data_IF_967621225219
#
_entry.id   IF_967621225219
#
_cell.length_a   1.000
_cell.length_b   1.000
_cell.length_c   1.000
_cell.angle_alpha   90.00
_cell.angle_beta   90.00
_cell.angle_gamma   90.00
#
_symmetry.space_group_name_H-M   'P 1'
#
loop_
_entity.id
_entity.type
_entity.pdbx_description
1 polymer ?
#
# COMPACT_ATOMS: atom_id res chain seq x y z
N UNK A 1 -18.27 7.76 18.61
CA UNK A 1 -16.76 8.64 18.20
C UNK A 1 -15.78 8.09 19.19
N UNK A 2 -14.53 8.48 17.89
CA UNK A 2 -13.28 8.08 18.95
C UNK A 2 -12.37 9.20 19.30
N UNK A 3 -11.45 9.24 19.94
CA UNK A 3 -10.20 10.55 20.09
C UNK A 3 -9.45 10.18 18.74
N UNK A 4 -9.06 11.19 18.47
CA UNK A 4 -8.00 11.96 17.31
C UNK A 4 -7.04 10.78 17.05
N UNK A 5 -6.76 10.40 18.21
CA UNK A 5 -5.27 9.37 18.50
C UNK A 5 -5.75 7.83 18.01
N UNK A 6 -7.00 7.63 17.87
CA UNK A 6 -7.97 6.54 17.18
C UNK A 6 -7.38 5.09 17.73
N UNK A 7 -7.19 5.28 19.41
CA UNK A 7 -6.80 3.94 20.00
C UNK A 7 -8.04 3.50 21.21
N UNK A 8 -8.89 4.40 21.25
CA UNK A 8 -9.84 4.08 21.92
C UNK A 8 -11.29 5.13 21.31
N UNK A 9 -12.82 4.19 21.77
CA UNK A 9 -13.99 4.85 21.17
C UNK A 9 -14.71 5.71 23.05
N UNK A 10 -15.34 6.37 22.31
CA UNK A 10 -16.16 7.08 23.96
C UNK A 10 -17.03 5.98 24.89
N UNK A 11 -16.98 5.04 24.24
CA UNK A 11 -17.76 3.44 24.87
C UNK A 11 -16.63 2.87 25.46
N UNK A 12 -14.83 2.28 24.75
CA UNK A 12 -14.30 2.32 25.94
C UNK A 12 -13.80 2.84 27.00
N UNK A 13 -13.70 4.17 27.13
CA UNK A 13 -13.51 5.29 28.14
C UNK A 13 -14.50 5.21 29.30
N UNK A 14 -16.01 4.74 28.54
CA UNK A 14 -17.16 4.67 29.49
C UNK A 14 -17.22 3.63 30.17
N UNK A 15 -16.81 2.65 29.61
CA UNK A 15 -16.26 1.13 29.82
C UNK A 15 -15.21 1.11 31.22
N UNK A 16 -14.39 1.52 31.03
CA UNK A 16 -13.25 1.62 32.08
C UNK A 16 -13.09 2.66 33.34
N UNK A 17 -13.97 3.50 33.15
CA UNK A 17 -14.89 4.43 33.84
C UNK A 17 -15.64 3.90 34.96
N UNK A 18 -16.48 2.59 34.12
CA UNK A 18 -16.90 2.22 35.30
C UNK A 18 -16.59 0.99 36.10
N UNK A 19 -15.66 0.23 35.18
CA UNK A 19 -14.60 -0.77 36.12
C UNK A 19 -13.82 0.02 36.65
N UNK A 20 -13.13 0.81 36.96
CA UNK A 20 -12.68 1.96 38.39
C UNK A 20 -13.72 2.38 39.51
N UNK A 21 -14.90 1.75 39.42
CA UNK A 21 -15.82 2.56 40.39
C UNK A 21 -16.88 3.70 40.32
N UNK A 22 -16.02 4.49 39.44
CA UNK A 22 -16.31 5.59 38.92
C UNK A 22 -18.10 5.72 38.30
N UNK A 23 -18.74 6.37 38.98
CA UNK A 23 -20.57 6.42 38.58
C UNK A 23 -20.52 7.66 37.88
N UNK A 24 -20.35 7.07 36.41
CA UNK A 24 -20.10 8.12 34.84
C UNK A 24 -21.73 7.46 34.35
N UNK A 25 -22.70 8.92 33.85
CA UNK A 25 -23.52 8.57 33.15
C UNK A 25 -23.08 9.15 31.76
N UNK A 26 -23.26 8.07 30.74
CA UNK A 26 -22.73 8.26 29.68
C UNK A 26 -23.26 9.23 28.70
N UNK A 27 -24.56 9.80 28.72
CA UNK A 27 -25.05 10.90 27.93
C UNK A 27 -24.24 12.26 28.38
N UNK A 28 -24.32 12.49 29.69
CA UNK A 28 -23.09 13.58 30.40
C UNK A 28 -21.81 13.40 29.64
N UNK A 29 -21.22 12.68 30.25
CA UNK A 29 -19.71 12.01 28.86
C UNK A 29 -20.04 12.70 27.71
N UNK A 30 -20.49 12.29 26.78
CA UNK A 30 -20.84 12.49 25.62
C UNK A 30 -20.77 13.84 25.14
N UNK A 31 -21.82 14.47 26.12
CA UNK A 31 -21.87 16.07 26.55
C UNK A 31 -20.52 16.76 26.28
N UNK A 32 -19.74 16.28 27.63
CA UNK A 32 -18.84 17.01 27.79
C UNK A 32 -17.83 16.58 26.85
N UNK A 33 -17.85 15.67 25.50
CA UNK A 33 -16.99 15.23 24.67
C UNK A 33 -17.11 16.08 23.54
N UNK A 34 -18.39 16.50 23.48
CA UNK A 34 -19.01 17.17 22.83
C UNK A 34 -18.45 19.09 22.50
N UNK A 35 -18.89 19.43 24.13
CA UNK A 35 -18.14 20.41 24.34
C UNK A 35 -16.81 21.01 24.41
N UNK A 36 -15.63 19.89 24.45
CA UNK A 36 -14.74 19.85 24.13
C UNK A 36 -13.77 19.95 23.03
N UNK A 37 -14.76 19.09 21.79
CA UNK A 37 -14.90 19.30 20.70
C UNK A 37 -14.86 20.59 19.84
N UNK A 38 -16.00 20.94 20.53
CA UNK A 38 -16.26 22.58 20.24
C UNK A 38 -14.79 23.62 20.51
N UNK A 39 -14.59 23.64 21.79
CA UNK A 39 -13.65 24.50 22.20
C UNK A 39 -12.14 23.97 21.52
N UNK A 40 -12.00 22.90 20.65
CA UNK A 40 -11.11 22.37 20.19
C UNK A 40 -9.65 21.63 21.33
N UNK A 41 -10.37 21.59 22.19
CA UNK A 41 -9.91 20.72 23.15
C UNK A 41 -9.22 19.35 22.69
N UNK A 42 -10.21 18.55 22.47
CA UNK A 42 -9.96 16.99 21.23
C UNK A 42 -10.47 17.55 20.14
N UNK A 43 -10.42 16.25 19.13
CA UNK A 43 -10.82 15.58 17.94
C UNK A 43 -11.45 14.62 17.79
N UNK A 44 -12.70 14.59 17.67
CA UNK A 44 -13.24 12.98 17.28
C UNK A 44 -13.31 12.87 16.23
N UNK A 45 -13.65 11.17 15.89
CA UNK A 45 -13.43 10.49 14.62
C UNK A 45 -14.32 9.94 14.67
N UNK A 46 -14.99 9.46 13.29
CA UNK A 46 -15.66 8.26 13.10
C UNK A 46 -15.39 7.20 13.57
N UNK A 47 -16.49 5.93 14.04
CA UNK A 47 -15.94 4.84 14.09
C UNK A 47 -16.26 4.10 12.94
N UNK A 48 -15.58 3.33 12.77
CA UNK A 48 -15.63 2.46 10.87
C UNK A 48 -16.07 1.03 11.04
N UNK A 49 -17.01 0.67 11.26
CA UNK A 49 -17.16 -0.83 11.44
C UNK A 49 -17.27 -2.22 9.90
N UNK A 50 -17.64 -3.13 10.49
CA UNK A 50 -17.37 -4.48 9.72
C UNK A 50 -18.85 -4.27 8.35
N UNK A 51 -19.76 -3.58 8.88
CA UNK A 51 -20.66 -3.07 7.92
C UNK A 51 -20.15 -1.88 7.37
N UNK A 52 -19.59 -1.23 7.06
CA UNK A 52 -19.10 0.17 6.55
C UNK A 52 -17.77 -0.08 5.50
N UNK A 53 -16.95 -1.11 5.63
CA UNK A 53 -16.07 -2.20 5.07
C UNK A 53 -16.74 -2.68 3.94
N UNK A 54 -18.12 -3.73 4.52
CA UNK A 54 -18.08 -4.74 3.65
C UNK A 54 -19.38 -3.99 2.44
N UNK A 55 -20.07 -2.55 2.69
CA UNK A 55 -20.36 -2.00 2.16
C UNK A 55 -19.25 -1.23 0.80
N UNK A 56 -18.51 -0.53 1.32
CA UNK A 56 -17.41 -0.11 0.74
C UNK A 56 -17.07 -1.18 -0.66
N UNK A 57 -16.51 -1.84 -0.13
CA UNK A 57 -16.08 -2.99 -0.54
C UNK A 57 -17.09 -3.21 -1.92
N UNK A 58 -18.32 -3.55 -1.81
CA UNK A 58 -19.05 -3.78 -2.70
C UNK A 58 -19.58 -2.95 -3.34
N UNK A 59 -19.22 -1.56 -3.09
CA UNK A 59 -19.54 -0.35 -3.80
C UNK A 59 -19.03 0.46 -4.82
N UNK A 60 -17.62 0.42 -4.03
CA UNK A 60 -16.33 0.54 -4.77
C UNK A 60 -15.89 -0.79 -6.12
N UNK A 61 -16.70 -1.55 -6.04
CA UNK A 61 -16.39 -3.00 -7.21
C UNK A 61 -15.86 -3.95 -7.12
N UNK A 62 -15.09 -4.10 -5.81
CA UNK A 62 -14.82 -5.38 -5.28
C UNK A 62 -15.17 -7.07 -5.18
N UNK A 63 -15.01 -7.60 -5.87
CA UNK A 63 -15.82 -9.14 -6.64
C UNK A 63 -14.94 -10.17 -6.08
N UNK A 64 -15.58 -10.89 -5.17
CA UNK A 64 -14.88 -12.87 -5.39
C UNK A 64 -14.11 -13.25 -6.53
N UNK A 65 -13.35 -13.68 -6.46
CA UNK A 65 -12.23 -14.34 -7.27
C UNK A 65 -11.31 -13.20 -7.84
N UNK A 66 -11.33 -11.70 -7.62
CA UNK A 66 -10.59 -10.49 -7.78
C UNK A 66 -8.86 -11.19 -7.44
N UNK A 67 -7.85 -11.05 -7.82
CA UNK A 67 -6.38 -10.80 -7.30
C UNK A 67 -6.31 -9.37 -6.87
N UNK A 68 -6.47 -9.04 -6.40
CA UNK A 68 -6.06 -7.69 -5.53
C UNK A 68 -5.20 -6.73 -4.73
N UNK A 69 -4.22 -6.39 -5.05
CA UNK A 69 -3.28 -5.54 -4.63
C UNK A 69 -3.67 -3.94 -3.30
N UNK A 70 -3.79 -4.37 -1.80
CA UNK A 70 -4.16 -3.17 -1.60
C UNK A 70 -3.16 -2.27 -0.79
N UNK A 71 -3.01 -1.06 -1.27
CA UNK A 71 -2.38 -0.04 -0.52
C UNK A 71 -3.58 0.65 0.97
N UNK A 72 -1.96 0.59 1.88
CA UNK A 72 -3.03 1.08 3.21
C UNK A 72 -2.52 2.10 3.87
N UNK A 73 -3.21 3.00 4.11
CA UNK A 73 -2.61 3.80 4.97
C UNK A 73 -4.09 4.01 6.15
N UNK A 74 -4.40 3.29 6.87
CA UNK A 74 -6.01 2.83 7.64
C UNK A 74 -5.50 4.16 8.62
N UNK A 75 -5.09 4.89 9.19
CA UNK A 75 -5.12 6.30 9.88
C UNK A 75 -5.84 7.39 9.51
N UNK A 76 -6.11 7.45 8.23
CA UNK A 76 -7.00 8.87 7.60
C UNK A 76 -8.85 8.36 7.20
N UNK A 77 -9.17 7.39 7.35
CA UNK A 77 -10.65 6.60 7.56
C UNK A 77 -11.10 6.97 9.43
N UNK A 78 -10.78 6.90 9.94
CA UNK A 78 -11.22 7.09 11.59
C UNK A 78 -11.08 5.68 12.47
N UNK A 79 -11.45 5.49 13.12
CA UNK A 79 -11.39 4.26 14.33
C UNK A 79 -12.02 2.55 13.94
N UNK A 80 -10.83 1.93 13.41
CA UNK A 80 -11.44 0.55 13.08
C UNK A 80 -11.83 0.25 14.29
N UNK A 81 -13.29 -0.05 14.65
CA UNK A 81 -13.40 -1.09 15.68
C UNK A 81 -13.22 -2.46 15.88
N UNK A 82 -13.10 -3.27 14.88
CA UNK A 82 -12.44 -4.51 14.34
C UNK A 82 -10.85 -4.62 14.49
N UNK A 83 -10.35 -3.60 14.42
CA UNK A 83 -8.64 -3.55 14.17
C UNK A 83 -8.09 -3.91 12.91
N UNK A 84 -7.13 -4.36 13.17
CA UNK A 84 -5.93 -4.20 11.92
C UNK A 84 -6.95 -6.21 11.34
N UNK A 85 -6.57 -6.94 11.95
CA UNK A 85 -7.04 -8.48 11.65
C UNK A 85 -8.52 -8.26 11.13
N UNK A 86 -9.26 -7.60 12.04
CA UNK A 86 -11.15 -7.43 11.19
C UNK A 86 -10.60 -6.70 10.11
N UNK A 87 -9.89 -5.67 9.82
CA UNK A 87 -9.78 -4.75 8.39
C UNK A 87 -9.28 -6.27 7.13
N UNK A 88 -8.18 -7.46 7.62
CA UNK A 88 -7.93 -8.16 6.89
C UNK A 88 -9.07 -8.97 6.51
N UNK A 89 -9.75 -9.73 7.55
CA UNK A 89 -10.60 -10.58 7.23
C UNK A 89 -11.59 -9.86 6.45
N UNK A 90 -12.02 -8.70 6.49
CA UNK A 90 -13.40 -7.93 5.91
C UNK A 90 -12.96 -8.36 4.05
N UNK A 91 -11.42 -8.13 3.74
CA UNK A 91 -10.62 -7.49 2.52
C UNK A 91 -10.95 -9.57 1.84
N UNK A 92 -10.52 -10.18 2.68
CA UNK A 92 -10.44 -11.64 2.19
C UNK A 92 -11.99 -12.21 2.09
N UNK A 93 -13.11 -11.53 2.98
CA UNK A 93 -14.04 -12.10 2.65
C UNK A 93 -14.52 -11.20 1.26
N UNK A 94 -14.15 -10.04 1.12
CA UNK A 94 -14.49 -9.37 -0.17
C UNK A 94 -13.76 -10.25 -1.71
N UNK A 95 -12.94 -10.52 -1.34
CA UNK A 95 -12.57 -11.62 -2.69
C UNK A 95 -12.35 -12.90 -2.68
N UNK A 96 -12.89 -13.19 -1.56
CA UNK A 96 -13.38 -14.57 -1.28
C UNK A 96 -12.58 -15.45 -1.56
N UNK A 97 -12.76 -16.98 -1.20
CA UNK A 97 -11.93 -17.94 -1.19
C UNK A 97 -11.33 -18.66 -2.55
N UNK A 98 -12.00 -17.81 -3.79
CA UNK A 98 -11.28 -18.38 -5.08
C UNK A 98 -10.37 -16.79 -5.48
N UNK A 99 -10.71 -15.86 -4.63
CA UNK A 99 -9.53 -14.61 -5.04
C UNK A 99 -8.41 -14.14 -4.14
N UNK A 100 -7.89 -13.46 -4.63
CA UNK A 100 -5.97 -13.28 -3.92
C UNK A 100 -5.40 -12.07 -3.47
N UNK A 101 -5.26 -11.68 -2.26
CA UNK A 101 -5.12 -10.43 -1.44
C UNK A 101 -3.34 -10.50 -2.00
N UNK A 102 -3.24 -8.95 -2.06
CA UNK A 102 -1.59 -8.88 -2.39
C UNK A 102 -1.16 -7.84 -1.68
N UNK A 103 -0.12 -7.60 -1.09
CA UNK A 103 -0.07 -6.25 -0.20
C UNK A 103 1.05 -6.10 -0.26
N UNK A 104 2.29 -5.07 -0.84
CA UNK A 104 3.29 -4.32 -0.78
C UNK A 104 3.96 -4.46 1.20
N UNK A 105 5.10 -5.36 0.99
CA UNK A 105 5.60 -5.21 2.10
C UNK A 105 6.81 -4.79 2.57
N UNK A 106 7.41 -3.66 1.78
CA UNK A 106 9.16 -3.29 1.38
C UNK A 106 9.67 -3.24 2.91
N UNK A 107 10.68 -4.18 2.86
CA UNK A 107 11.63 -4.10 3.88
C UNK A 107 13.01 -3.06 3.41
N UNK A 108 13.05 -2.44 2.54
CA UNK A 108 13.86 -1.52 2.32
C UNK A 108 15.62 -2.03 2.69
N UNK A 109 15.69 -3.16 2.29
CA UNK A 109 16.54 -4.18 2.92
C UNK A 109 18.01 -3.67 1.70
N UNK A 110 18.29 -2.37 1.78
CA UNK A 110 19.86 -2.08 1.14
C UNK A 110 21.29 -2.05 2.32
N UNK A 111 22.64 -2.08 0.88
CA UNK A 111 23.80 -1.67 2.05
C UNK A 111 23.62 -1.12 2.97
N UNK A 112 23.97 -1.65 4.57
CA UNK A 112 23.86 -0.86 5.80
C UNK A 112 22.89 -1.37 6.59
N UNK A 113 21.83 -2.47 6.04
CA UNK A 113 21.38 -3.17 6.90
C UNK A 113 21.32 -4.61 6.97
N UNK A 114 20.36 -4.93 7.90
CA UNK A 114 20.09 -6.73 7.80
C UNK A 114 19.85 -7.18 6.67
N UNK A 115 20.57 -8.74 6.41
CA UNK A 115 20.38 -8.74 5.12
C UNK A 115 18.40 -9.15 5.35
N UNK A 116 18.13 -9.32 4.08
CA UNK A 116 16.59 -9.81 4.01
C UNK A 116 16.07 -11.11 4.07
N UNK A 117 15.18 -11.40 5.08
CA UNK A 117 14.61 -12.70 5.49
C UNK A 117 12.35 -12.47 5.19
N UNK A 118 12.79 -13.52 4.22
CA UNK A 118 11.18 -13.62 4.19
C UNK A 118 10.18 -14.19 5.62
N UNK A 119 10.76 -14.23 6.25
CA UNK A 119 10.30 -14.54 7.93
C UNK A 119 10.65 -13.79 8.72
N UNK A 120 11.48 -13.23 8.82
CA UNK A 120 11.92 -12.08 9.96
C UNK A 120 12.25 -10.71 9.40
N UNK A 121 11.76 -10.19 7.99
CA UNK A 121 12.07 -8.73 8.02
C UNK A 121 10.98 -8.41 8.18
N UNK A 122 10.86 -7.26 9.00
CA UNK A 122 9.74 -6.35 9.01
C UNK A 122 9.05 -5.59 8.00
N UNK A 123 8.08 -5.29 7.25
CA UNK A 123 7.73 -4.41 6.24
C UNK A 123 7.78 -2.63 7.34
N UNK A 124 8.51 -2.26 6.05
CA UNK A 124 8.43 -0.74 6.30
C UNK A 124 6.99 0.30 5.37
N UNK A 125 6.38 0.02 5.49
CA UNK A 125 5.24 0.33 4.47
C UNK A 125 3.85 0.10 5.85
N UNK A 126 3.76 0.13 6.93
CA UNK A 126 2.68 0.37 7.94
C UNK A 126 2.52 -1.21 8.40
N UNK A 127 1.44 -0.65 9.65
CA UNK A 127 1.01 -1.51 10.63
C UNK A 127 0.42 -3.36 9.68
N UNK A 128 -0.72 -2.41 8.92
CA UNK A 128 -1.45 -3.94 8.88
C UNK A 128 -0.17 -4.58 8.02
N UNK A 129 0.75 -4.37 7.07
CA UNK A 129 1.78 -5.43 6.24
C UNK A 129 1.90 -6.09 7.22
N UNK A 130 2.41 -5.85 8.02
CA UNK A 130 3.12 -6.44 9.27
C UNK A 130 2.23 -7.42 9.48
N UNK A 131 1.24 -7.31 10.21
CA UNK A 131 0.23 -8.16 10.72
C UNK A 131 -0.62 -9.44 9.68
N UNK A 132 -0.62 -8.77 8.42
CA UNK A 132 -0.85 -9.61 7.50
C UNK A 132 0.48 -10.96 6.66
N UNK A 133 2.01 -10.36 6.73
CA UNK A 133 2.98 -11.24 6.69
C UNK A 133 2.87 -12.38 8.04
N UNK A 134 2.30 -12.21 9.20
CA UNK A 134 2.48 -13.16 10.02
C UNK A 134 1.18 -14.18 10.35
N UNK A 135 -0.04 -14.08 9.37
CA UNK A 135 -1.07 -15.04 8.97
C UNK A 135 -0.69 -15.65 9.04
N UNK A 136 -1.38 -17.13 8.89
CA UNK A 136 -1.39 -18.15 8.04
C UNK A 136 -1.63 -18.36 6.75
N UNK A 137 -0.98 -18.88 5.93
CA UNK A 137 -1.17 -19.11 4.11
C UNK A 137 -0.84 -18.16 3.60
N UNK A 138 -0.04 -17.01 4.25
CA UNK A 138 0.56 -15.40 3.67
C UNK A 138 1.74 -16.41 2.85
N UNK A 139 2.20 -16.10 1.74
CA UNK A 139 3.43 -16.16 0.83
C UNK A 139 3.93 -14.95 0.67
N UNK A 140 5.46 -14.76 1.08
CA UNK A 140 6.39 -13.64 0.43
C UNK A 140 6.96 -13.76 -0.33
N UNK A 141 7.41 -12.66 -1.68
CA UNK A 141 8.25 -12.81 -1.84
C UNK A 141 9.59 -12.87 -1.45
N UNK A 142 11.00 -13.21 -2.58
CA UNK A 142 12.31 -13.41 -2.17
C UNK A 142 12.67 -11.80 -2.57
N UNK A 143 12.05 -10.31 -2.55
CA UNK A 143 12.80 -9.47 -2.92
C UNK A 143 13.14 -8.44 -1.79
N UNK A 144 14.54 -8.50 -1.76
CA UNK A 144 14.63 -7.72 -0.28
C UNK A 144 14.15 -6.38 -0.32
N UNK A 145 14.09 -5.53 -0.91
CA UNK A 145 13.61 -4.05 -0.56
C UNK A 145 12.77 -4.28 -0.84
N UNK A 146 11.41 -4.62 -2.29
CA UNK A 146 10.42 -3.92 -2.46
C UNK A 146 9.38 -5.91 -1.95
N UNK A 147 9.40 -6.50 -0.88
CA UNK A 147 8.55 -7.66 -1.46
C UNK A 147 7.62 -7.48 -1.38
N UNK A 148 6.67 -8.60 -1.94
CA UNK A 148 4.96 -8.24 -2.02
C UNK A 148 4.45 -9.36 -1.00
N UNK A 149 3.69 -9.58 -0.49
CA UNK A 149 2.99 -10.69 0.45
C UNK A 149 1.54 -11.04 -0.40
N UNK A 150 1.30 -12.10 -0.20
CA UNK A 150 0.26 -12.43 -1.16
C UNK A 150 -0.65 -13.73 0.00
N UNK A 151 -1.75 -13.76 -0.57
CA UNK A 151 -2.64 -14.80 0.11
C UNK A 151 -4.15 -15.13 -0.50
N UNK A 152 -4.31 -16.57 -0.62
CA UNK A 152 -5.32 -16.87 -1.75
C UNK A 152 -4.40 -18.04 -2.86
N UNK A 153 -4.94 -18.45 -3.83
CA UNK A 153 -5.25 -19.87 -4.73
C UNK A 153 -3.94 -19.16 -5.45
N UNK A 154 -3.88 -18.13 -5.86
CA UNK A 154 -3.17 -18.05 -6.64
C UNK A 154 -1.65 -17.41 -6.00
N UNK A 155 -1.48 -17.04 -4.52
CA UNK A 155 -0.12 -16.54 -4.11
C UNK A 155 0.72 -16.68 -4.16
N UNK A 156 1.19 -18.02 -4.60
CA UNK A 156 2.45 -18.69 -4.62
C UNK A 156 2.96 -18.54 -6.01
N UNK A 157 2.26 -18.40 -7.15
CA UNK A 157 2.15 -18.32 -8.83
C UNK A 157 2.63 -16.83 -8.54
N UNK A 158 1.67 -16.44 -8.26
CA UNK A 158 2.24 -14.58 -8.49
C UNK A 158 3.55 -13.97 -7.72
N UNK A 159 4.05 -14.45 -6.52
CA UNK A 159 5.27 -14.31 -5.91
C UNK A 159 6.10 -14.87 -6.84
N UNK A 160 6.11 -15.66 -7.22
CA UNK A 160 7.19 -16.45 -8.24
C UNK A 160 8.16 -15.56 -8.97
N UNK A 161 9.77 -16.11 -8.78
CA UNK A 161 10.17 -15.11 -9.81
C UNK A 161 10.91 -13.70 -8.96
N UNK A 162 10.06 -12.80 -8.37
CA UNK A 162 10.05 -11.91 -7.48
C UNK A 162 11.56 -12.22 -6.31
N UNK A 163 12.67 -11.36 -7.35
CA UNK A 163 13.70 -11.54 -6.12
C UNK A 163 14.79 -10.37 -6.56
N UNK A 164 15.56 -10.24 -5.86
CA UNK A 164 17.10 -9.55 -5.94
C UNK A 164 17.89 -9.40 -7.38
N UNK A 165 17.97 -10.49 -8.03
CA UNK A 165 17.93 -10.00 -9.79
C UNK A 165 17.47 -9.53 -10.62
N UNK A 166 16.04 -8.93 -10.48
CA UNK A 166 15.00 -8.21 -11.23
C UNK A 166 14.79 -7.09 -10.57
N UNK A 167 14.23 -5.76 -11.08
CA UNK A 167 14.23 -4.82 -10.77
C UNK A 167 12.69 -5.33 -9.73
N UNK A 168 12.56 -4.27 -8.64
CA UNK A 168 11.65 -4.14 -7.15
C UNK A 168 10.43 -3.82 -8.76
N UNK A 169 10.28 -3.24 -9.14
CA UNK A 169 8.68 -3.31 -10.25
C UNK A 169 9.02 -3.80 -11.58
N UNK A 170 9.93 -4.65 -11.62
CA UNK A 170 10.26 -5.92 -12.77
C UNK A 170 8.99 -6.40 -13.71
N UNK A 171 8.97 -6.16 -15.40
CA UNK A 171 8.47 -7.05 -15.50
C UNK A 171 8.33 -8.84 -15.62
N UNK A 172 9.17 -8.76 -15.06
CA UNK A 172 9.58 -10.69 -14.17
C UNK A 172 9.03 -10.97 -13.20
N UNK A 173 8.52 -11.74 -12.57
CA UNK A 173 8.14 -12.02 -11.26
C UNK A 173 6.68 -11.31 -10.98
N UNK A 174 6.85 -10.50 -9.79
CA UNK A 174 5.32 -10.54 -8.92
C UNK A 174 4.80 -9.19 -9.83
N UNK A 175 5.05 -8.46 -10.42
CA UNK A 175 4.40 -7.42 -10.80
C UNK A 175 4.20 -7.48 -12.47
N UNK A 176 4.77 -8.75 -13.51
CA UNK A 176 4.31 -9.11 -14.54
C UNK A 176 3.20 -10.29 -14.47
N UNK A 177 3.40 -10.93 -13.43
CA UNK A 177 2.85 -12.07 -13.21
C UNK A 177 0.98 -11.19 -12.82
N UNK A 178 0.97 -9.99 -11.74
CA UNK A 178 0.20 -9.70 -11.58
C UNK A 178 -0.69 -8.66 -12.64
N UNK A 179 0.31 -8.09 -13.46
CA UNK A 179 -0.84 -8.11 -15.02
C UNK A 179 -1.42 -8.50 -15.68
N UNK A 180 -0.85 -9.85 -15.81
CA UNK A 180 -1.08 -11.26 -16.45
C UNK A 180 -2.40 -11.84 -15.78
N UNK A 181 -2.99 -11.32 -14.64
CA UNK A 181 -3.76 -12.09 -14.02
C UNK A 181 -4.88 -11.60 -14.12
N UNK A 182 -4.84 -10.73 -14.62
CA UNK A 182 -5.79 -9.28 -14.60
C UNK A 182 -6.51 -8.46 -13.62
N UNK A 183 -5.30 -8.35 -12.74
CA UNK A 183 -5.68 -7.99 -11.24
C UNK A 183 -6.01 -6.18 -11.10
N UNK A 184 -6.16 -6.25 -9.78
CA UNK A 184 -6.65 -5.10 -9.79
C UNK A 184 -6.12 -4.56 -8.05
N UNK A 185 -5.70 -2.82 -8.30
CA UNK A 185 -5.66 -1.96 -7.37
C UNK A 185 -6.46 -1.42 -6.34
N UNK A 186 -6.61 -1.82 -5.04
CA UNK A 186 -7.82 -0.63 -4.18
C UNK A 186 -6.60 -0.21 -3.20
N UNK A 187 -6.87 1.22 -3.52
CA UNK A 187 -5.98 2.28 -2.38
C UNK A 187 -6.66 2.60 -1.70
N UNK A 188 -6.63 2.36 -0.48
CA UNK A 188 -6.78 2.71 1.02
C UNK A 188 -5.55 3.58 1.76
N UNK A 189 -4.97 4.20 0.86
CA UNK A 189 -3.66 4.95 1.18
C UNK A 189 -4.05 6.41 0.34
N UNK A 190 -2.81 7.41 0.54
CA UNK A 190 -2.87 8.32 -0.76
C UNK A 190 -2.33 8.05 -1.91
N UNK A 191 -2.95 8.29 -2.93
CA UNK A 191 -2.80 7.87 -4.77
C UNK A 191 -1.77 8.03 -4.87
N UNK A 192 -0.78 8.74 -4.49
CA UNK A 192 1.00 8.54 -4.68
C UNK A 192 1.83 7.54 -3.85
N UNK A 193 0.98 6.90 -3.48
CA UNK A 193 1.57 5.23 -3.02
C UNK A 193 1.63 4.46 -3.91
N UNK A 194 0.96 4.53 -4.82
CA UNK A 194 0.20 3.21 -5.92
C UNK A 194 1.68 2.69 -6.46
N UNK A 195 2.34 1.88 -6.23
CA UNK A 195 3.96 1.28 -6.64
C UNK A 195 3.86 0.62 -7.90
N UNK A 196 2.26 0.17 -8.24
CA UNK A 196 2.42 -0.08 -10.06
C UNK A 196 2.98 0.37 -10.89
N UNK A 197 2.90 1.86 -10.45
CA UNK A 197 3.09 2.71 -11.64
C UNK A 197 5.14 2.78 -11.80
N UNK A 198 5.12 2.40 -11.32
CA UNK A 198 7.08 2.23 -11.45
C UNK A 198 7.24 0.83 -12.34
N UNK A 199 6.03 -0.07 -12.17
CA UNK A 199 6.35 -1.29 -13.18
C UNK A 199 6.28 -0.06 -14.80
N UNK A 200 5.17 0.52 -15.04
CA UNK A 200 5.80 1.73 -16.03
C UNK A 200 6.41 2.04 -16.70
N UNK A 201 7.28 2.47 -15.93
CA UNK A 201 8.59 3.03 -16.01
C UNK A 201 9.62 1.81 -16.01
N UNK A 202 9.67 0.66 -15.53
CA UNK A 202 10.24 -0.49 -15.85
C UNK A 202 9.61 -0.89 -17.59
N UNK A 203 8.68 -0.88 -17.80
CA UNK A 203 7.85 -1.35 -19.33
C UNK A 203 8.54 -0.17 -20.37
N UNK A 204 8.61 1.10 -19.66
CA UNK A 204 9.09 1.80 -21.04
C UNK A 204 10.48 2.14 -20.88
N UNK A 205 11.47 1.50 -20.03
CA UNK A 205 12.71 1.35 -20.43
C UNK A 205 13.25 2.53 -19.41
N UNK A 206 12.99 3.18 -18.82
CA UNK A 206 13.29 4.50 -17.79
C UNK A 206 14.59 3.92 -17.34
N UNK A 207 15.66 4.60 -17.73
CA UNK A 207 16.98 4.32 -16.91
C UNK A 207 16.88 4.50 -15.47
N UNK A 208 16.02 4.05 -14.43
CA UNK A 208 16.55 4.78 -13.28
C UNK A 208 17.98 3.90 -12.52
N UNK A 209 18.46 4.40 -11.25
CA UNK A 209 19.53 3.80 -10.41
C UNK A 209 19.50 2.46 -9.95
N UNK A 210 20.59 1.92 -10.19
CA UNK A 210 20.92 0.59 -9.29
C UNK A 210 20.93 1.08 -8.23
N UNK A 211 20.39 -0.24 -7.19
CA UNK A 211 20.81 0.28 -5.91
C UNK A 211 21.49 -1.33 -5.15
N UNK A 212 22.29 -0.98 -4.16
CA UNK A 212 23.18 -2.16 -3.30
C UNK A 212 22.16 -3.04 -2.12
N UNK A 213 22.05 -4.18 -2.62
CA UNK A 213 21.81 -5.22 -1.18
C UNK A 213 22.67 -5.86 -0.44
N UNK A 214 22.33 -6.10 0.80
CA UNK A 214 23.35 -6.69 1.49
C UNK A 214 23.26 -8.05 1.61
N UNK A 215 23.98 -9.34 1.69
CA UNK A 215 24.32 -10.41 1.35
C UNK A 215 25.40 -10.84 2.02
N UNK A 216 25.21 -11.84 2.71
CA UNK A 216 26.12 -12.91 4.18
C UNK A 216 26.13 -13.85 3.30
N UNK A 217 27.76 -14.30 2.55
CA UNK A 217 27.85 -15.23 2.27
C UNK A 217 29.15 -15.42 3.14
N UNK A 218 29.34 -16.75 3.53
CA UNK A 218 30.43 -17.50 4.72
C UNK A 218 31.10 -16.88 5.56
N UNK A 219 30.02 -16.03 6.60
CA UNK A 219 30.00 -15.15 7.52
C UNK A 219 30.49 -13.59 7.35
N UNK A 220 30.65 -13.71 5.91
CA UNK A 220 30.99 -12.27 5.08
C UNK A 220 30.23 -11.13 4.96
N UNK A 221 30.03 -9.97 4.90
CA UNK A 221 29.51 -9.03 4.43
C UNK A 221 29.95 -9.38 2.40
N UNK A 222 28.37 -9.02 1.76
CA UNK A 222 29.11 -8.76 0.21
C UNK A 222 27.43 -7.97 0.10
N UNK A 223 27.86 -7.51 -1.32
CA UNK A 223 27.00 -6.48 -2.12
C UNK A 223 26.24 -7.04 -3.02
N UNK A 224 25.24 -7.11 -3.69
CA UNK A 224 24.81 -7.63 -5.05
C UNK A 224 24.45 -6.42 -5.30
N UNK A 225 24.13 -6.23 -6.65
CA UNK A 225 23.50 -4.78 -7.01
C UNK A 225 21.98 -5.39 -7.30
N UNK A 226 21.61 -4.54 -7.78
CA UNK A 226 19.83 -4.49 -7.95
C UNK A 226 19.43 -3.10 -9.06
N UNK A 227 18.91 -3.68 -10.30
CA UNK A 227 18.73 -2.90 -11.40
C UNK A 227 17.12 -1.89 -11.07
N UNK A 228 17.33 -0.93 -11.56
CA UNK A 228 16.49 0.12 -11.58
C UNK A 228 15.36 0.07 -10.28
N UNK A 229 16.27 0.53 -9.37
CA UNK A 229 15.21 1.35 -8.13
C UNK A 229 14.44 2.03 -8.79
N UNK A 230 12.97 1.75 -7.67
CA UNK A 230 12.29 3.03 -8.17
C UNK A 230 12.76 4.76 -7.96
N UNK A 231 12.35 6.07 -8.32
CA UNK A 231 12.64 6.85 -7.39
C UNK A 231 11.85 7.86 -6.66
N UNK A 232 11.22 8.98 -8.41
CA UNK A 232 9.88 9.83 -7.63
C UNK A 232 8.60 9.20 -8.11
N UNK A 233 7.55 9.57 -7.23
CA UNK A 233 6.03 9.53 -7.52
C UNK A 233 5.82 11.04 -7.34
N UNK A 234 6.24 12.09 -7.72
CA UNK A 234 5.68 13.12 -7.67
C UNK A 234 4.97 13.70 -8.96
N UNK A 235 4.60 12.73 -9.72
CA UNK A 235 4.31 12.77 -11.06
C UNK A 235 2.98 11.69 -11.41
N UNK A 236 2.57 10.65 -10.38
CA UNK A 236 1.88 9.98 -10.10
C UNK A 236 0.41 10.47 -10.18
N UNK A 237 0.29 11.66 -10.16
CA UNK A 237 -1.48 12.08 -10.07
C UNK A 237 -1.70 12.47 -11.53
N UNK A 238 -0.64 12.71 -12.17
CA UNK A 238 -0.99 12.62 -13.97
C UNK A 238 -1.81 11.51 -14.19
N UNK A 239 -0.91 10.45 -13.91
CA UNK A 239 -1.76 8.88 -14.18
C UNK A 239 -3.00 8.77 -13.40
N UNK A 240 -3.12 9.25 -12.48
CA UNK A 240 -4.46 9.51 -12.01
C UNK A 240 -5.64 10.27 -12.52
N UNK A 241 -4.95 11.63 -12.76
CA UNK A 241 -6.15 12.48 -13.91
C UNK A 241 -6.35 11.87 -14.71
N UNK A 242 -5.83 10.82 -15.39
CA UNK A 242 -5.65 11.05 -16.64
C UNK A 242 -7.10 9.67 -16.86
N UNK A 243 -6.43 8.86 -15.56
CA UNK A 243 -7.93 7.79 -15.53
C UNK A 243 -9.01 8.12 -15.12
N UNK A 244 -8.75 9.32 -14.09
CA UNK A 244 -10.28 9.88 -14.37
C UNK A 244 -11.05 10.31 -14.95
N UNK A 245 -10.64 11.20 -15.77
CA UNK A 245 -10.90 11.77 -16.95
C UNK A 245 -11.19 10.67 -17.95
N UNK A 246 -10.77 9.82 -17.90
CA UNK A 246 -11.61 8.61 -18.96
C UNK A 246 -12.67 7.70 -17.45
N UNK A 247 -12.57 8.05 -16.57
CA UNK A 247 -14.57 7.53 -15.76
C UNK A 247 -13.92 5.90 -15.93
N UNK A 248 -11.97 5.89 -15.13
CA UNK A 248 -11.68 3.97 -15.02
C UNK A 248 -11.59 4.11 -13.50
N UNK A 249 -11.59 5.20 -12.58
CA UNK A 249 -11.65 4.87 -11.26
C UNK A 249 -12.82 4.95 -10.43
N UNK A 250 -12.98 4.31 -9.59
CA UNK A 250 -14.21 3.73 -8.67
C UNK A 250 -13.56 4.25 -7.43
N UNK A 251 -14.39 5.29 -6.77
CA UNK A 251 -14.33 5.95 -6.34
C UNK A 251 -15.58 5.86 -4.99
N UNK A 252 -15.11 5.61 -3.49
CA UNK A 252 -16.52 5.38 -2.29
C UNK A 252 -16.23 5.95 -1.01
N UNK A 253 -16.60 7.02 -0.63
CA UNK A 253 -16.25 7.62 0.51
C UNK A 253 -16.11 6.39 2.11
N UNK A 254 -15.33 5.93 2.71
CA UNK A 254 -15.29 5.56 4.17
C UNK A 254 -14.47 6.28 5.06
N UNK A 255 -15.93 6.68 6.07
CA UNK A 255 -15.35 7.53 7.12
C UNK A 255 -14.80 8.67 6.44
N UNK A 256 -13.77 9.52 7.28
CA UNK A 256 -13.16 10.63 6.79
C UNK A 256 -12.49 10.40 5.59
N UNK A 257 -12.26 9.69 4.54
CA UNK A 257 -11.05 9.40 3.27
C UNK A 257 -12.40 8.74 2.43
N UNK A 258 -11.52 8.91 1.33
CA UNK A 258 -11.73 7.72 -0.41
C UNK A 258 -11.00 5.99 -0.04
N UNK A 259 -11.99 5.11 -0.63
CA UNK A 259 -11.17 3.91 -1.12
C UNK A 259 -11.31 4.28 -2.62
N UNK A 260 -9.99 4.04 -4.01
CA UNK A 260 -10.24 3.86 -4.87
C UNK A 260 -10.05 2.65 -5.44
N UNK A 261 -11.02 1.92 -6.53
CA UNK A 261 -10.34 0.86 -7.27
C UNK A 261 -10.16 1.47 -8.26
N UNK A 262 -8.84 0.94 -9.22
CA UNK A 262 -8.50 0.54 -10.33
C UNK A 262 -8.17 -0.56 -11.05
N UNK A 263 -8.26 -1.17 -12.44
CA UNK A 263 -7.61 -2.21 -13.08
C UNK A 263 -6.40 -1.98 -13.20
N UNK A 264 -5.22 -3.20 -12.49
CA UNK A 264 -3.60 -2.73 -12.93
C UNK A 264 -3.66 -2.28 -14.63
N UNK A 265 -3.77 -2.50 -15.38
CA UNK A 265 -4.12 -2.68 -17.04
C UNK A 265 -4.03 -1.50 -17.22
N UNK A 266 -5.03 -0.76 -17.08
CA UNK A 266 -5.76 0.59 -17.44
C UNK A 266 -4.60 1.51 -16.55
N UNK A 267 -4.06 1.48 -15.43
CA UNK A 267 -2.93 2.22 -14.39
C UNK A 267 -1.68 2.12 -15.43
N UNK A 268 -1.33 1.30 -16.11
CA UNK A 268 -0.33 0.85 -16.96
C UNK A 268 0.20 1.60 -18.11
N UNK A 269 -1.62 1.59 -18.70
CA UNK A 269 -1.59 1.79 -20.21
C UNK A 269 -1.65 3.40 -19.94
N UNK A 270 -2.11 4.29 -19.14
CA UNK A 270 -2.57 5.29 -18.36
C UNK A 270 -0.38 6.19 -17.92
N UNK A 271 0.22 5.39 -17.81
CA UNK A 271 1.21 5.75 -17.27
C UNK A 271 2.20 5.67 -18.69
N UNK A 272 1.80 4.40 -19.46
CA UNK A 272 2.77 4.53 -20.99
C UNK A 272 2.68 6.03 -21.54
N UNK A 273 0.99 5.71 -21.70
CA UNK A 273 1.00 7.36 -22.36
C UNK A 273 1.42 8.76 -22.49
N UNK A 274 1.79 8.86 -20.74
CA UNK A 274 2.52 10.11 -20.27
C UNK A 274 3.97 9.84 -19.98
N UNK A 275 5.19 8.64 -19.53
CA UNK A 275 5.64 8.31 -20.12
C UNK A 275 6.51 7.99 -21.43
N UNK A 276 5.72 8.07 -22.44
CA UNK A 276 6.10 8.21 -24.31
C UNK A 276 5.93 9.20 -24.57
N UNK A 277 5.15 10.36 -23.70
CA UNK A 277 4.99 12.14 -24.40
C UNK A 277 5.90 12.28 -23.83
N UNK A 278 6.51 12.53 -22.65
CA UNK A 278 7.31 12.81 -21.81
C UNK A 278 8.29 12.12 -20.67
N UNK A 279 9.86 11.30 -21.07
CA UNK A 279 9.86 10.12 -20.16
C UNK A 279 10.98 11.19 -18.75
N UNK A 280 11.43 12.51 -19.15
CA UNK A 280 11.99 13.59 -18.12
C UNK A 280 11.01 13.59 -16.96
N UNK A 281 9.41 13.00 -17.23
CA UNK A 281 8.59 13.47 -15.85
C UNK A 281 8.87 12.55 -14.48
N UNK A 282 9.49 11.54 -14.76
CA UNK A 282 10.63 11.15 -13.69
C UNK A 282 11.36 11.80 -12.73
N UNK A 283 11.56 12.95 -12.79
CA UNK A 283 13.08 13.82 -12.56
C UNK A 283 11.79 14.96 -11.76
N UNK A 284 12.39 15.10 -10.54
CA UNK A 284 11.82 15.94 -9.68
C UNK A 284 12.49 17.86 -9.57
N UNK A 285 12.92 17.75 -10.58
CA UNK A 285 13.72 18.70 -11.15
C UNK A 285 14.70 19.31 -10.12
N UNK A 286 14.82 18.34 -8.92
CA UNK A 286 15.83 19.20 -7.82
C UNK A 286 17.45 18.35 -8.36
N UNK A 287 18.02 18.87 -8.23
CA UNK A 287 19.74 18.88 -7.93
C UNK A 287 19.93 17.70 -7.28
N UNK A 288 20.28 16.39 -7.68
CA UNK A 288 20.50 15.33 -6.69
C UNK A 288 21.17 14.03 -7.29
N UNK A 289 21.98 13.75 -7.19
CA UNK A 289 22.98 12.89 -7.80
C UNK A 289 22.39 11.68 -8.36
N UNK A 290 21.18 11.17 -8.24
CA UNK A 290 20.61 10.48 -8.73
C UNK A 290 19.68 11.06 -10.07
N UNK A 291 18.86 12.24 -9.93
CA UNK A 291 18.36 12.90 -11.22
C UNK A 291 19.24 13.52 -12.32
N UNK A 292 20.55 13.66 -11.74
CA UNK A 292 21.79 14.13 -12.86
C UNK A 292 21.93 12.74 -13.58
N UNK A 293 22.07 11.09 -12.79
CA UNK A 293 22.39 10.32 -13.48
C UNK A 293 21.07 10.11 -14.37
N UNK A 294 20.11 9.76 -14.26
CA UNK A 294 18.82 9.43 -14.44
C UNK A 294 18.68 10.13 -15.73
N UNK A 295 19.13 11.71 -15.48
CA UNK A 295 18.65 12.74 -16.92
C UNK A 295 19.73 12.74 -18.03
N UNK A 296 21.21 12.19 -17.52
CA UNK A 296 22.02 12.03 -17.97
C UNK A 296 21.60 10.48 -19.08
N UNK A 297 21.69 9.72 -18.45
CA UNK A 297 21.00 8.45 -19.30
C UNK A 297 19.70 9.02 -20.24
N UNK A 298 18.53 9.50 -19.82
CA UNK A 298 17.50 10.02 -20.67
C UNK A 298 17.97 10.48 -21.78
N UNK A 299 19.22 11.75 -21.46
CA UNK A 299 19.86 12.52 -22.86
C UNK A 299 20.21 11.89 -23.68
N UNK A 300 21.03 10.21 -23.61
CA UNK A 300 21.98 9.39 -24.49
C UNK A 300 20.90 8.28 -25.49
N UNK A 301 19.11 8.85 -24.78
CA UNK A 301 18.15 7.80 -25.50
C UNK A 301 17.09 8.57 -26.55
N UNK A 302 16.95 10.00 -25.60
CA UNK A 302 15.81 10.41 -26.20
C UNK A 302 16.98 11.68 -26.91
#
# INVERSE_FOLDING_TARGET
LSLAYGKRSLWDIYQFLRFENLNVNLEKLLDCFKAFEKCKFISTRPVIKSSDLSRAFKQVGVKPGMTLMVHTGVSQFGYLDMGMTGLINQLEKAVGIKGTLCMPTHSLSFSGSNPYNKKKSISTVGALTNAFIRMPDVYRSAHPTHSVACKGPKATALIKGHHAACPPQGETGFWGNFLADDAWVLMMAPMGTNTLIHLAENLEGIPTPAGFIPKKKDGKWQHRECPNMPMNTHWFDKVHDLLDRKKLLKRVVLGESEIVLMRAQDVIDAATVILKKNPYIVLNGTEGVWNTAVKKNLDSIY
#
